data_IF_330246162888
#
_entry.id   IF_330246162888
#
_cell.length_a   1.000
_cell.length_b   1.000
_cell.length_c   1.000
_cell.angle_alpha   90.00
_cell.angle_beta   90.00
_cell.angle_gamma   90.00
#
_symmetry.space_group_name_H-M   'P 1'
#
loop_
_entity.id
_entity.type
_entity.pdbx_description
1 polymer ?
#
# COMPACT_ATOMS: atom_id res chain seq x y z
N UNK A 1 11.64 19.37 21.92
CA UNK A 1 11.91 20.55 21.00
C UNK A 1 11.70 19.46 19.68
N UNK A 2 10.64 20.00 18.50
CA UNK A 2 10.63 19.38 17.07
C UNK A 2 11.70 20.08 16.33
N UNK A 3 11.87 19.21 15.76
CA UNK A 3 13.63 19.06 14.27
C UNK A 3 12.68 19.37 13.19
N UNK A 4 11.86 18.96 12.56
CA UNK A 4 11.37 19.14 11.21
C UNK A 4 10.09 19.10 10.65
N UNK A 5 9.50 19.71 9.98
CA UNK A 5 8.49 19.52 9.81
C UNK A 5 8.27 18.51 8.30
N UNK A 6 8.03 17.03 7.85
CA UNK A 6 7.95 16.34 6.75
C UNK A 6 6.53 16.27 6.27
N UNK A 7 6.11 16.17 5.07
CA UNK A 7 5.00 15.81 4.71
C UNK A 7 4.80 14.46 4.93
N UNK A 8 3.18 14.28 5.56
CA UNK A 8 2.82 12.93 5.37
C UNK A 8 2.76 12.18 4.35
N UNK A 9 3.53 10.86 4.10
CA UNK A 9 3.27 9.94 3.27
C UNK A 9 2.12 9.81 1.92
N UNK A 10 1.20 10.19 2.76
CA UNK A 10 -0.22 9.46 1.91
C UNK A 10 -1.30 10.42 2.09
N UNK A 11 -0.95 11.28 3.14
CA UNK A 11 -2.21 12.12 3.61
C UNK A 11 -2.50 13.35 2.93
N UNK A 12 -3.78 13.48 2.13
CA UNK A 12 -4.85 14.62 1.19
C UNK A 12 -5.56 15.13 1.96
N UNK A 13 -5.77 16.54 2.01
CA UNK A 13 -7.03 17.18 2.89
C UNK A 13 -7.59 17.79 1.72
N UNK A 14 -8.63 17.62 1.86
CA UNK A 14 -9.70 17.79 0.97
C UNK A 14 -10.44 19.25 1.68
N UNK A 15 -10.81 20.51 1.02
CA UNK A 15 -11.81 21.74 1.62
C UNK A 15 -13.01 22.36 0.68
N UNK A 16 -14.13 22.02 0.92
CA UNK A 16 -14.85 23.10 0.58
C UNK A 16 -14.76 24.49 -0.07
N UNK A 17 -14.30 25.01 0.86
CA UNK A 17 -13.87 26.08 1.09
C UNK A 17 -12.13 25.90 0.52
N UNK A 18 -12.03 27.30 0.05
CA UNK A 18 -10.06 27.46 -0.19
C UNK A 18 -9.53 27.27 1.08
N UNK A 19 -8.53 26.49 0.80
CA UNK A 19 -7.41 25.80 2.54
C UNK A 19 -6.82 26.65 2.87
N UNK A 20 -6.45 28.10 2.48
CA UNK A 20 -5.98 28.93 2.66
C UNK A 20 -6.83 30.03 3.96
N UNK A 21 -8.15 29.90 3.70
CA UNK A 21 -8.89 30.56 4.75
C UNK A 21 -9.08 29.47 5.55
N UNK A 22 -8.71 28.48 6.15
CA UNK A 22 -9.62 27.73 6.85
C UNK A 22 -8.01 26.55 7.77
N UNK A 23 -6.85 26.68 7.19
CA UNK A 23 -5.67 25.82 7.29
C UNK A 23 -4.11 26.80 7.17
N UNK A 24 -3.56 27.16 8.17
CA UNK A 24 -2.29 27.57 7.64
C UNK A 24 -1.70 26.56 6.56
N UNK A 25 -0.82 26.81 5.24
CA UNK A 25 -0.46 26.26 4.68
C UNK A 25 1.08 26.90 4.24
N UNK A 26 1.90 25.78 3.93
CA UNK A 26 3.42 25.80 3.47
C UNK A 26 3.64 25.17 2.42
N UNK A 27 4.87 25.59 1.67
CA UNK A 27 5.75 24.87 0.36
C UNK A 27 6.49 23.43 1.44
N UNK A 28 6.33 22.40 0.76
CA UNK A 28 7.55 21.37 1.42
C UNK A 28 9.18 21.77 0.87
N UNK A 29 10.12 21.19 1.33
CA UNK A 29 11.32 21.72 1.49
C UNK A 29 11.59 21.07 0.82
N UNK A 30 11.20 20.09 -0.16
CA UNK A 30 11.67 19.34 -0.98
C UNK A 30 10.25 19.39 -2.32
N UNK A 31 10.28 20.65 -2.50
CA UNK A 31 9.36 20.64 -4.27
C UNK A 31 10.18 20.36 -5.08
N UNK A 32 9.81 19.17 -6.04
CA UNK A 32 10.10 19.48 -7.60
C UNK A 32 9.67 21.24 -8.00
N UNK A 33 10.13 21.61 -9.02
CA UNK A 33 9.81 22.79 -9.16
C UNK A 33 8.03 22.71 -10.27
N UNK A 34 7.65 21.26 -10.73
CA UNK A 34 7.18 20.64 -11.38
C UNK A 34 5.61 20.06 -10.85
N UNK A 35 5.99 19.99 -9.39
CA UNK A 35 5.03 19.08 -8.63
C UNK A 35 4.53 20.58 -7.68
N UNK A 36 3.29 20.99 -7.46
CA UNK A 36 2.64 21.43 -6.56
C UNK A 36 2.17 21.26 -5.52
N UNK A 37 2.94 20.30 -4.93
CA UNK A 37 2.63 20.53 -3.77
C UNK A 37 2.66 21.54 -2.60
N UNK A 38 1.69 21.77 -1.94
CA UNK A 38 1.50 22.68 -0.79
C UNK A 38 0.78 21.83 0.37
N UNK A 39 1.77 21.81 1.64
CA UNK A 39 0.91 20.99 2.60
C UNK A 39 0.35 21.78 3.75
N UNK A 40 -0.39 21.56 4.60
CA UNK A 40 -0.93 22.11 6.00
C UNK A 40 0.06 21.94 7.18
N UNK A 41 0.70 23.49 7.74
CA UNK A 41 1.21 23.28 8.82
C UNK A 41 0.75 22.60 9.97
N UNK A 42 -0.47 22.28 10.21
CA UNK A 42 -0.80 21.62 11.12
C UNK A 42 -0.98 19.79 11.25
N UNK A 43 -0.48 19.48 12.18
CA UNK A 43 -0.40 17.99 12.10
C UNK A 43 -1.93 17.57 11.90
N UNK A 44 -1.95 16.11 11.76
CA UNK A 44 -3.05 15.02 11.65
C UNK A 44 -4.29 14.94 12.51
N UNK A 45 -3.91 15.77 13.69
CA UNK A 45 -5.10 15.81 14.81
C UNK A 45 -5.89 16.83 14.73
N UNK A 46 -4.83 18.10 14.65
CA UNK A 46 -5.55 19.39 14.05
C UNK A 46 -6.51 19.43 13.02
N UNK A 47 -6.37 18.65 12.22
CA UNK A 47 -7.08 18.79 10.69
C UNK A 47 -8.07 18.52 11.03
N UNK A 48 -8.13 16.64 11.62
CA UNK A 48 -9.22 15.85 11.36
C UNK A 48 -9.88 17.06 12.55
N UNK A 49 -9.65 17.65 13.64
CA UNK A 49 -10.65 18.41 14.69
C UNK A 49 -11.26 19.56 13.87
N UNK A 50 -10.83 20.55 12.45
CA UNK A 50 -11.28 20.88 12.25
C UNK A 50 -12.48 20.63 11.08
N UNK A 51 -12.74 19.09 10.99
CA UNK A 51 -14.08 18.85 10.04
C UNK A 51 -13.41 18.75 9.17
N UNK A 52 -11.70 18.50 8.51
CA UNK A 52 -11.70 18.40 7.45
C UNK A 52 -11.75 17.13 6.54
N UNK A 53 -12.00 16.92 5.43
CA UNK A 53 -11.78 15.50 4.69
C UNK A 53 -10.44 15.55 5.00
N UNK A 54 -9.98 14.19 5.25
CA UNK A 54 -8.82 13.55 4.85
C UNK A 54 -8.94 12.21 4.25
N UNK A 55 -8.09 12.28 3.08
CA UNK A 55 -7.98 10.82 2.41
C UNK A 55 -6.67 10.34 2.25
N UNK A 56 -5.88 9.49 2.03
CA UNK A 56 -5.04 8.67 2.31
C UNK A 56 -4.61 7.58 0.59
N UNK A 57 -3.96 8.63 0.38
CA UNK A 57 -3.29 7.98 -1.20
C UNK A 57 -1.77 7.21 -0.49
N UNK A 58 -2.35 5.98 -0.54
CA UNK A 58 -1.47 4.98 -0.33
C UNK A 58 -0.25 4.63 -1.62
N UNK A 59 1.02 5.09 -1.89
CA UNK A 59 1.79 4.45 -2.85
C UNK A 59 1.81 3.21 -2.54
N UNK A 60 2.01 1.57 -2.98
CA UNK A 60 1.97 0.45 -2.75
C UNK A 60 2.94 -0.16 -3.83
N UNK A 61 4.00 -0.28 -3.06
CA UNK A 61 5.06 -1.20 -3.83
C UNK A 61 4.73 -2.22 -4.75
N UNK A 62 3.96 -3.34 -3.77
CA UNK A 62 3.69 -4.46 -4.27
C UNK A 62 2.26 -4.30 -5.64
N UNK A 63 1.57 -3.48 -5.50
CA UNK A 63 0.90 -2.98 -6.81
C UNK A 63 1.41 -2.47 -8.08
N UNK A 64 2.66 -1.90 -7.65
CA UNK A 64 3.70 -1.45 -8.73
C UNK A 64 4.21 -2.92 -9.51
N UNK A 65 4.85 -3.97 -8.38
CA UNK A 65 5.23 -5.16 -8.71
C UNK A 65 4.08 -5.51 -10.11
N UNK A 66 2.69 -5.85 -9.05
CA UNK A 66 2.07 -6.84 -10.03
C UNK A 66 1.42 -5.96 -11.31
N UNK A 67 1.70 -4.87 -11.45
CA UNK A 67 1.52 -4.00 -12.58
C UNK A 67 2.44 -4.24 -13.57
N UNK A 68 3.77 -4.34 -13.39
CA UNK A 68 4.97 -4.95 -14.14
C UNK A 68 4.70 -6.40 -14.71
N UNK A 69 4.38 -7.52 -13.67
CA UNK A 69 4.51 -8.37 -13.81
C UNK A 69 3.31 -8.45 -14.80
N UNK A 70 2.22 -8.54 -15.24
CA UNK A 70 1.32 -8.48 -15.94
C UNK A 70 1.75 -7.78 -17.19
N UNK A 71 2.63 -6.75 -17.30
CA UNK A 71 3.02 -6.24 -18.72
C UNK A 71 3.89 -7.01 -19.35
N UNK A 72 4.70 -7.95 -18.32
CA UNK A 72 5.65 -8.40 -18.98
C UNK A 72 5.07 -10.07 -19.52
N UNK A 73 4.40 -10.70 -18.42
CA UNK A 73 3.13 -11.85 -18.92
C UNK A 73 2.68 -11.01 -20.58
N UNK A 74 2.07 -10.62 -20.74
CA UNK A 74 1.31 -9.67 -21.75
C UNK A 74 2.41 -9.45 -23.07
N UNK A 75 3.68 -8.89 -22.42
CA UNK A 75 4.55 -8.72 -24.02
C UNK A 75 5.38 -10.31 -24.35
N UNK A 76 5.42 -11.31 -23.43
CA UNK A 76 6.46 -11.82 -23.78
C UNK A 76 5.02 -13.30 -24.01
N UNK A 77 4.05 -13.53 -23.56
CA UNK A 77 3.70 -14.57 -23.37
C UNK A 77 2.24 -14.61 -23.99
N UNK A 78 1.62 -13.42 -24.45
CA UNK A 78 0.29 -13.05 -24.88
C UNK A 78 -0.54 -13.20 -24.11
N UNK A 79 -0.38 -13.65 -22.59
CA UNK A 79 -1.18 -12.95 -21.65
C UNK A 79 -2.08 -11.96 -21.02
N UNK A 80 -3.10 -11.74 -21.13
CA UNK A 80 -3.64 -10.54 -20.96
C UNK A 80 -4.72 -10.69 -19.93
N UNK A 81 -4.73 -10.42 -18.91
CA UNK A 81 -5.87 -10.35 -17.94
C UNK A 81 -5.47 -9.63 -16.69
N UNK A 82 -7.21 -9.18 -16.18
CA UNK A 82 -7.33 -8.39 -14.99
C UNK A 82 -6.65 -9.53 -13.87
N UNK A 83 -6.71 -8.62 -12.74
CA UNK A 83 -6.19 -9.03 -11.36
C UNK A 83 -7.41 -9.89 -10.74
N UNK A 84 -8.79 -9.36 -11.29
CA UNK A 84 -9.74 -10.19 -10.58
C UNK A 84 -9.98 -11.33 -11.27
N UNK A 85 -9.46 -11.55 -12.36
CA UNK A 85 -10.10 -13.04 -12.80
C UNK A 85 -8.85 -14.10 -12.98
N UNK A 86 -8.14 -13.64 -11.62
CA UNK A 86 -7.38 -14.44 -10.89
C UNK A 86 -8.11 -15.65 -9.57
N UNK A 87 -8.44 -17.11 -9.95
CA UNK A 87 -8.85 -17.56 -9.30
C UNK A 87 -8.34 -18.08 -7.63
N UNK A 88 -9.14 -17.37 -6.34
CA UNK A 88 -8.83 -17.60 -5.69
C UNK A 88 -8.42 -19.36 -4.90
N UNK A 89 -8.25 -20.26 -5.37
CA UNK A 89 -8.59 -21.79 -4.95
C UNK A 89 -7.39 -22.22 -5.75
N UNK A 90 -6.13 -21.72 -6.18
CA UNK A 90 -5.40 -22.22 -7.03
C UNK A 90 -4.54 -23.03 -6.54
N UNK A 91 -4.77 -24.24 -6.23
CA UNK A 91 -3.75 -25.57 -5.10
C UNK A 91 -2.25 -25.10 -5.53
N UNK A 92 -1.63 -25.03 -6.67
CA UNK A 92 -0.49 -25.00 -6.70
C UNK A 92 0.42 -23.66 -6.21
N UNK A 93 -0.60 -22.33 -6.06
CA UNK A 93 0.16 -21.19 -5.03
C UNK A 93 -0.35 -21.52 -3.69
N UNK A 94 -1.11 -22.68 -3.23
CA UNK A 94 -1.27 -23.12 -1.83
C UNK A 94 -0.14 -24.31 -1.36
N UNK A 95 -0.02 -24.83 -2.41
CA UNK A 95 1.17 -25.77 -2.36
C UNK A 95 2.75 -25.18 -2.47
N UNK A 96 2.78 -23.91 -3.10
CA UNK A 96 3.92 -23.06 -3.19
C UNK A 96 4.26 -22.50 -1.84
N UNK A 97 2.93 -21.55 -1.34
CA UNK A 97 3.25 -21.24 0.50
C UNK A 97 3.52 -22.55 1.28
N UNK A 98 2.84 -23.96 1.42
CA UNK A 98 3.60 -24.81 2.16
C UNK A 98 4.70 -25.39 2.20
N UNK A 99 5.52 -25.13 1.09
CA UNK A 99 6.92 -24.92 1.19
C UNK A 99 7.82 -24.50 1.64
N UNK A 100 6.61 -23.31 1.77
CA UNK A 100 7.43 -21.75 2.47
C UNK A 100 8.69 -21.41 1.36
N UNK A 101 7.86 -21.60 0.14
CA UNK A 101 8.45 -20.36 -1.12
C UNK A 101 7.95 -19.34 -0.83
N UNK A 102 8.03 -18.15 -0.04
CA UNK A 102 8.01 -16.91 0.56
C UNK A 102 8.67 -15.47 0.39
N UNK A 103 9.66 -16.14 -0.74
CA UNK A 103 10.96 -15.04 -0.97
C UNK A 103 9.74 -14.24 -1.83
N UNK A 104 9.95 -12.66 -1.79
CA UNK A 104 8.96 -11.71 -2.96
C UNK A 104 7.48 -11.82 -2.56
N UNK A 105 6.76 -12.58 -1.90
CA UNK A 105 5.49 -12.92 -1.06
C UNK A 105 5.20 -11.85 -0.66
N UNK A 106 4.34 -10.42 -1.11
CA UNK A 106 3.56 -9.86 0.05
C UNK A 106 3.20 -10.44 1.26
N UNK A 107 3.41 -9.80 2.69
CA UNK A 107 3.55 -9.76 3.81
C UNK A 107 4.12 -11.52 4.30
N UNK A 108 4.45 -12.27 3.72
CA UNK A 108 4.79 -13.61 3.50
C UNK A 108 6.16 -14.12 3.91
N UNK A 109 7.29 -12.95 3.72
CA UNK A 109 8.42 -12.80 3.50
C UNK A 109 9.50 -13.08 5.30
N UNK A 110 8.58 -12.54 6.10
CA UNK A 110 9.41 -12.63 7.42
C UNK A 110 9.97 -14.54 8.03
N UNK A 111 10.95 -14.27 8.32
CA UNK A 111 11.57 -15.93 8.57
C UNK A 111 10.01 -16.54 9.86
N UNK A 112 9.38 -15.62 10.74
CA UNK A 112 8.86 -16.56 11.43
C UNK A 112 7.37 -16.79 10.71
N UNK A 113 6.98 -15.85 9.44
CA UNK A 113 6.17 -16.19 8.57
C UNK A 113 6.09 -17.24 7.78
N UNK A 114 7.29 -17.57 7.17
CA UNK A 114 7.50 -18.07 6.52
C UNK A 114 7.74 -19.87 7.18
N UNK A 115 7.99 -19.78 8.20
CA UNK A 115 7.84 -20.84 9.15
C UNK A 115 6.60 -21.26 9.13
N UNK A 116 5.68 -20.29 10.27
CA UNK A 116 4.46 -20.69 10.56
C UNK A 116 3.41 -20.91 9.52
N UNK A 117 3.94 -20.52 7.75
CA UNK A 117 2.92 -20.69 6.89
C UNK A 117 3.31 -22.50 6.54
N UNK A 118 4.30 -22.72 6.92
CA UNK A 118 4.66 -24.13 6.18
C UNK A 118 4.75 -25.21 7.20
N UNK A 119 4.09 -24.96 8.55
CA UNK A 119 3.61 -25.36 10.05
C UNK A 119 2.00 -25.69 9.87
N UNK A 120 1.02 -24.27 8.99
CA UNK A 120 -0.34 -24.56 8.79
C UNK A 120 -0.28 -24.93 7.70
N UNK A 121 0.13 -25.01 6.66
CA UNK A 121 0.07 -25.78 4.82
C UNK A 121 -1.29 -25.37 4.92
N UNK A 122 -1.81 -24.02 4.14
CA UNK A 122 -2.67 -23.47 4.32
C UNK A 122 -3.81 -24.13 2.96
N UNK A 123 -4.55 -24.17 2.80
CA UNK A 123 -5.84 -24.67 1.92
C UNK A 123 -6.50 -23.73 0.86
N UNK A 124 -6.24 -22.57 1.58
CA UNK A 124 -7.65 -21.71 1.43
C UNK A 124 -6.93 -20.39 1.96
N UNK A 125 -7.78 -19.14 0.97
CA UNK A 125 -7.22 -17.83 1.36
C UNK A 125 -7.58 -17.38 2.63
N UNK A 126 -9.31 -18.10 3.45
CA UNK A 126 -8.95 -17.90 4.63
C UNK A 126 -8.26 -18.24 5.37
N UNK A 127 -7.18 -19.48 5.21
CA UNK A 127 -6.03 -19.49 6.02
C UNK A 127 -4.83 -18.69 5.85
N UNK A 128 -4.64 -18.18 4.68
CA UNK A 128 -3.28 -17.12 4.85
C UNK A 128 -4.14 -15.59 5.27
N UNK A 129 -5.51 -15.35 5.20
CA UNK A 129 -5.74 -14.20 5.90
C UNK A 129 -5.75 -14.66 7.58
N UNK A 130 -6.00 -15.85 7.93
CA UNK A 130 -6.30 -15.67 9.08
C UNK A 130 -4.56 -15.21 10.14
N UNK A 131 -3.45 -16.18 9.40
CA UNK A 131 -1.89 -16.49 9.69
C UNK A 131 -2.07 -14.58 9.78
N UNK A 132 -2.12 -13.91 8.74
CA UNK A 132 -1.66 -12.51 8.80
C UNK A 132 -2.56 -12.10 9.62
N UNK A 133 -3.48 -12.43 10.14
CA UNK A 133 -4.36 -11.65 11.29
C UNK A 133 -3.90 -12.16 12.91
N UNK A 134 -2.69 -13.13 12.57
CA UNK A 134 -2.66 -13.76 14.28
C UNK A 134 -1.28 -13.09 14.68
#
# INVERSE_FOLDING_TARGET
>A
LTRHSSTHAAGVVISEEPLNDVVPLQRPTKADENTVSTTTQYAMEPVAALGLLKMDFLGLVNLTVLAKTRNLLAKHQGLNFGLKDIPLDDAKTFELLSRGETAGVFQMEGTGMTRHIKELKPSSLRDVAAMIAL
#
